data_IF_111886776595
#
_entry.id   IF_111886776595
#
_cell.length_a   1.000
_cell.length_b   1.000
_cell.length_c   1.000
_cell.angle_alpha   90.00
_cell.angle_beta   90.00
_cell.angle_gamma   90.00
#
_symmetry.space_group_name_H-M   'P 1'
#
loop_
_entity.id
_entity.type
_entity.pdbx_description
1 polymer ?
#
# COMPACT_ATOMS: atom_id res chain seq x y z
N UNK A 1 2.79 -9.73 -26.03
CA UNK A 1 3.27 -8.72 -25.34
C UNK A 1 4.57 -9.04 -24.68
N UNK A 2 4.57 -8.98 -23.35
CA UNK A 2 5.52 -9.39 -22.29
C UNK A 2 5.91 -10.85 -22.21
N UNK A 3 4.69 -11.90 -22.50
CA UNK A 3 5.48 -13.20 -22.51
C UNK A 3 6.31 -13.30 -23.68
N UNK A 4 6.08 -12.95 -24.84
CA UNK A 4 6.44 -13.34 -26.37
C UNK A 4 8.39 -12.74 -25.99
N UNK A 5 7.95 -11.38 -25.58
CA UNK A 5 9.52 -10.65 -25.37
C UNK A 5 9.85 -11.55 -24.20
N UNK A 6 9.93 -11.84 -23.39
CA UNK A 6 10.56 -13.38 -22.71
C UNK A 6 10.91 -14.47 -23.54
N UNK A 7 9.60 -15.23 -24.38
CA UNK A 7 10.36 -15.76 -25.30
C UNK A 7 11.43 -15.96 -26.10
N UNK A 8 11.63 -14.41 -26.65
CA UNK A 8 12.80 -13.85 -27.33
C UNK A 8 13.67 -13.77 -27.08
N UNK A 9 13.80 -14.01 -25.44
CA UNK A 9 14.89 -14.09 -24.25
C UNK A 9 15.68 -15.67 -23.94
N UNK A 10 15.00 -16.35 -24.70
CA UNK A 10 14.84 -17.80 -24.10
C UNK A 10 14.13 -18.13 -22.60
N UNK A 11 13.73 -17.71 -22.15
CA UNK A 11 12.74 -17.41 -21.14
C UNK A 11 11.63 -18.58 -21.17
N UNK A 12 11.59 -19.74 -20.82
CA UNK A 12 10.16 -20.53 -20.39
C UNK A 12 9.61 -20.17 -19.27
N UNK A 13 8.38 -20.66 -19.37
CA UNK A 13 7.73 -21.27 -18.21
C UNK A 13 6.44 -22.17 -18.46
N UNK A 14 6.72 -22.93 -16.94
CA UNK A 14 5.99 -24.01 -17.17
C UNK A 14 4.49 -23.40 -17.05
N UNK A 15 4.02 -22.13 -16.12
CA UNK A 15 2.85 -21.60 -16.24
C UNK A 15 3.13 -19.99 -16.08
N UNK A 16 2.43 -19.24 -17.27
CA UNK A 16 2.65 -17.25 -16.90
C UNK A 16 1.17 -17.25 -16.84
N UNK A 17 1.06 -16.57 -15.69
CA UNK A 17 0.19 -16.21 -15.02
C UNK A 17 0.25 -14.78 -14.58
N UNK A 18 -0.98 -14.01 -13.90
CA UNK A 18 -1.34 -12.66 -14.17
C UNK A 18 -2.00 -12.28 -13.00
N UNK A 19 -2.16 -11.51 -11.58
CA UNK A 19 -2.97 -11.12 -11.02
C UNK A 19 -4.33 -10.99 -11.23
N UNK A 20 -4.78 -10.28 -12.42
CA UNK A 20 -5.80 -10.51 -13.02
C UNK A 20 -6.63 -11.82 -13.30
N UNK A 21 -6.38 -12.78 -12.95
CA UNK A 21 -6.64 -13.88 -13.19
C UNK A 21 -7.62 -14.60 -12.09
N UNK A 22 -8.67 -14.97 -12.25
CA UNK A 22 -10.20 -15.03 -11.76
C UNK A 22 -9.38 -16.68 -10.61
N UNK A 23 -8.57 -17.26 -10.82
CA UNK A 23 -8.20 -18.26 -9.80
C UNK A 23 -7.17 -17.11 -8.46
N UNK A 24 -6.31 -16.28 -9.02
CA UNK A 24 -5.86 -15.57 -8.45
C UNK A 24 -6.74 -14.66 -7.26
N UNK A 25 -8.23 -14.25 -8.23
CA UNK A 25 -8.74 -13.51 -7.33
C UNK A 25 -9.72 -13.57 -6.48
N UNK A 26 -10.11 -15.21 -6.82
CA UNK A 26 -10.63 -16.37 -5.97
C UNK A 26 -9.98 -16.35 -4.21
N UNK A 27 -8.89 -16.87 -4.62
CA UNK A 27 -7.78 -17.18 -3.90
C UNK A 27 -7.78 -16.39 -2.89
N UNK A 28 -7.47 -14.99 -3.23
CA UNK A 28 -7.35 -13.79 -2.44
C UNK A 28 -8.08 -13.54 -1.92
N UNK A 29 -9.50 -13.61 -2.32
CA UNK A 29 -10.81 -13.13 -1.44
C UNK A 29 -10.92 -13.90 -0.57
N UNK A 30 -10.79 -15.28 -0.66
CA UNK A 30 -11.12 -16.60 0.04
C UNK A 30 -9.69 -16.55 1.17
N UNK A 31 -8.69 -16.08 1.26
CA UNK A 31 -7.51 -15.48 2.04
C UNK A 31 -7.79 -14.92 2.71
N UNK A 32 -8.29 -13.18 2.28
CA UNK A 32 -8.86 -12.14 2.77
C UNK A 32 -9.83 -12.50 4.20
N UNK A 33 -10.67 -13.47 3.52
CA UNK A 33 -12.39 -13.80 4.59
C UNK A 33 -11.48 -14.68 5.81
N UNK A 34 -10.48 -15.80 5.45
CA UNK A 34 -10.06 -16.18 6.88
C UNK A 34 -9.48 -15.76 7.64
N UNK A 35 -8.66 -14.62 7.35
CA UNK A 35 -7.91 -14.07 8.68
C UNK A 35 -8.77 -13.38 8.62
N UNK A 36 -9.87 -12.52 8.12
CA UNK A 36 -11.37 -11.63 8.57
C UNK A 36 -11.87 -12.58 9.48
N UNK A 37 -12.50 -13.38 9.28
CA UNK A 37 -13.27 -14.77 10.61
C UNK A 37 -12.06 -15.21 11.22
N UNK A 38 -11.09 -15.35 11.19
CA UNK A 38 -10.21 -15.67 12.74
C UNK A 38 -9.77 -14.38 13.37
N UNK A 39 -10.75 -12.74 12.88
CA UNK A 39 -10.12 -11.80 13.94
C UNK A 39 -8.34 -11.54 13.44
N UNK A 40 -7.90 -11.41 12.50
CA UNK A 40 -6.37 -10.98 12.39
C UNK A 40 -6.46 -9.38 11.73
N UNK A 41 -7.67 -9.13 11.54
CA UNK A 41 -7.72 -7.45 11.03
C UNK A 41 -8.06 -6.63 12.50
N UNK A 42 -7.70 -5.65 12.26
CA UNK A 42 -8.70 -4.20 13.34
C UNK A 42 -9.13 -3.45 11.95
N UNK A 43 -10.43 -2.82 12.70
CA UNK A 43 -10.53 -1.66 11.65
C UNK A 43 -10.82 -0.36 11.92
N UNK A 44 -10.41 0.36 10.91
CA UNK A 44 -10.13 1.82 11.42
C UNK A 44 -10.89 2.48 10.27
N UNK A 45 -11.09 3.39 11.23
CA UNK A 45 -11.57 4.74 10.48
C UNK A 45 -10.95 5.86 9.91
N UNK A 46 -10.33 6.44 9.12
CA UNK A 46 -9.45 7.88 9.22
C UNK A 46 -9.76 8.32 7.90
N UNK A 47 -9.34 10.29 8.23
CA UNK A 47 -9.67 10.39 6.99
C UNK A 47 -8.76 10.81 5.47
N UNK A 48 -9.18 10.52 4.78
CA UNK A 48 -8.48 10.37 3.51
C UNK A 48 -8.37 11.30 2.17
N UNK A 49 -7.57 11.77 1.61
CA UNK A 49 -7.83 12.78 0.44
C UNK A 49 -9.00 11.96 -0.66
N UNK A 50 -9.83 13.16 -0.80
CA UNK A 50 -10.61 12.47 -2.03
C UNK A 50 -11.07 13.66 -2.39
N UNK A 51 -11.14 13.55 -4.17
CA UNK A 51 -11.48 14.67 -5.34
C UNK A 51 -13.11 15.07 -5.28
N UNK A 52 -13.69 15.90 -4.51
CA UNK A 52 -15.28 15.63 -5.05
C UNK A 52 -15.56 16.05 -6.63
N UNK A 53 -15.25 16.28 -7.23
CA UNK A 53 -15.49 16.38 -8.95
C UNK A 53 -15.17 15.33 -9.45
N UNK A 54 -14.78 14.13 -9.45
CA UNK A 54 -14.41 13.06 -9.80
C UNK A 54 -15.12 12.26 -9.20
N UNK A 55 -15.04 12.32 -7.79
CA UNK A 55 -16.16 11.11 -7.11
C UNK A 55 -15.34 9.80 -6.38
N UNK A 56 -13.52 10.62 -6.39
CA UNK A 56 -12.72 9.13 -6.44
C UNK A 56 -12.02 9.48 -5.06
N UNK A 57 -11.63 8.60 -4.18
CA UNK A 57 -10.39 8.44 -3.14
C UNK A 57 -9.29 8.33 -3.91
N UNK A 58 -7.95 8.94 -3.54
CA UNK A 58 -6.49 9.34 -3.94
C UNK A 58 -5.57 8.57 -3.31
N UNK A 59 -4.87 8.13 -4.24
CA UNK A 59 -3.93 7.07 -3.33
C UNK A 59 -2.73 8.51 -3.35
N UNK A 60 -1.22 8.18 -2.69
CA UNK A 60 -0.47 8.78 -2.40
C UNK A 60 0.34 9.60 -3.46
N UNK A 61 0.40 8.73 -4.82
CA UNK A 61 1.12 9.01 -5.73
C UNK A 61 -0.22 9.86 -7.16
N UNK A 62 -1.18 9.47 -6.66
CA UNK A 62 -2.44 10.69 -7.63
C UNK A 62 -2.59 12.23 -6.63
N UNK A 63 -1.90 12.13 -5.93
CA UNK A 63 -1.79 13.84 -5.25
C UNK A 63 -0.13 14.53 -5.16
N UNK A 64 -0.58 15.40 -5.41
CA UNK A 64 0.53 16.58 -5.73
C UNK A 64 0.62 17.86 -4.79
N UNK A 65 1.91 18.58 -4.42
CA UNK A 65 1.86 19.83 -3.32
C UNK A 65 2.89 20.14 -3.66
N UNK A 66 3.08 21.42 -2.88
CA UNK A 66 4.41 22.04 -2.58
C UNK A 66 5.22 21.10 -1.71
N UNK A 67 6.06 20.65 -1.03
CA UNK A 67 7.30 20.31 -0.30
C UNK A 67 7.26 20.74 0.93
N UNK A 68 7.07 20.49 2.03
CA UNK A 68 7.33 21.25 3.20
C UNK A 68 8.82 21.63 3.53
N UNK A 69 9.57 20.74 3.06
CA UNK A 69 10.78 20.62 3.20
C UNK A 69 11.80 21.46 2.34
N UNK A 70 11.53 21.55 1.37
CA UNK A 70 12.84 22.26 0.31
C UNK A 70 11.64 23.44 -0.58
N UNK A 71 10.14 23.44 -0.57
CA UNK A 71 9.46 24.03 -0.94
C UNK A 71 9.49 23.57 -2.88
N UNK A 72 9.53 22.95 -3.16
CA UNK A 72 9.43 22.41 -4.54
C UNK A 72 7.99 22.02 -4.66
N UNK A 73 7.91 22.49 -6.23
CA UNK A 73 6.08 22.78 -6.52
C UNK A 73 5.83 20.93 -7.06
N UNK A 74 4.75 20.27 -6.88
CA UNK A 74 4.46 18.97 -7.82
C UNK A 74 5.22 18.00 -6.74
N UNK A 75 5.77 18.16 -5.74
CA UNK A 75 5.86 16.98 -5.09
C UNK A 75 4.85 15.89 -4.74
N UNK A 76 5.32 14.32 -4.83
CA UNK A 76 4.39 13.50 -4.96
C UNK A 76 4.16 13.38 -3.38
N UNK A 77 2.79 12.90 -2.81
CA UNK A 77 2.10 12.60 -1.56
C UNK A 77 2.85 11.35 -0.61
N UNK A 78 4.24 10.68 -1.84
CA UNK A 78 4.68 9.54 -0.68
C UNK A 78 6.07 10.30 -0.88
N UNK A 79 7.08 10.97 -1.72
CA UNK A 79 8.02 11.64 -1.66
C UNK A 79 8.36 12.47 -2.73
N UNK A 80 9.41 13.13 -2.23
CA UNK A 80 9.60 14.39 -2.63
C UNK A 80 10.77 14.11 -4.03
N UNK A 81 10.96 14.22 -5.52
CA UNK A 81 11.60 13.97 -6.45
C UNK A 81 13.02 15.06 -6.20
N UNK A 82 12.75 16.12 -5.78
CA UNK A 82 13.65 17.23 -6.04
C UNK A 82 14.76 17.06 -4.52
N UNK A 83 13.92 16.86 -3.28
CA UNK A 83 15.23 16.71 -2.11
C UNK A 83 15.08 15.26 -1.48
N UNK A 84 14.37 14.09 -2.16
CA UNK A 84 14.46 12.95 -1.78
C UNK A 84 13.61 12.55 -0.44
N UNK A 85 12.94 13.61 0.03
CA UNK A 85 12.36 14.03 1.25
C UNK A 85 10.98 12.82 1.13
N UNK A 86 10.87 11.64 2.40
CA UNK A 86 9.59 10.97 2.06
C UNK A 86 8.86 11.60 3.09
N UNK A 87 7.59 11.88 2.59
CA UNK A 87 6.73 12.49 2.38
C UNK A 87 5.01 11.60 2.92
N UNK A 88 3.99 11.89 3.45
CA UNK A 88 2.70 11.61 3.41
C UNK A 88 1.86 13.07 2.67
N UNK A 89 0.61 12.36 2.28
CA UNK A 89 -0.36 13.30 1.79
C UNK A 89 -0.49 14.77 2.36
N UNK A 90 -0.51 14.02 3.56
CA UNK A 90 -0.66 15.26 4.54
C UNK A 90 -0.30 16.57 4.85
N UNK A 91 1.56 16.15 4.51
CA UNK A 91 2.45 17.13 4.69
C UNK A 91 2.76 18.00 4.09
N UNK A 92 1.94 17.58 2.42
CA UNK A 92 2.19 18.46 1.53
C UNK A 92 1.26 19.95 1.78
N UNK A 93 1.98 20.74 1.17
CA UNK A 93 0.86 22.23 1.21
C UNK A 93 0.45 22.67 0.04
N UNK A 94 -1.05 22.91 -0.22
CA UNK A 94 -1.91 22.50 -0.85
C UNK A 94 -1.58 21.61 -2.11
N UNK A 95 -2.54 20.36 -1.21
CA UNK A 95 -2.15 19.34 -1.99
C UNK A 95 -3.22 19.31 -3.00
N UNK A 96 -3.38 18.42 -4.17
CA UNK A 96 -4.07 18.70 -5.27
C UNK A 96 -4.19 17.35 -6.10
N UNK A 97 -5.28 16.73 -6.89
CA UNK A 97 -5.23 15.51 -8.18
C UNK A 97 -3.82 16.28 -8.47
N UNK A 98 -3.39 15.05 -8.85
CA UNK A 98 -1.90 15.11 -10.07
C UNK A 98 -2.75 14.80 -11.29
N UNK A 99 -3.52 14.48 -11.54
CA UNK A 99 -4.16 13.83 -12.90
C UNK A 99 -4.87 15.05 -13.33
N UNK A 100 -5.75 16.10 -12.90
CA UNK A 100 -7.09 16.89 -12.82
C UNK A 100 -6.83 18.22 -12.56
N UNK A 101 -5.59 18.25 -11.74
CA UNK A 101 -5.16 19.37 -11.01
C UNK A 101 -6.58 20.63 -9.84
N UNK A 102 -6.90 19.78 -9.45
CA UNK A 102 -8.42 19.51 -8.61
C UNK A 102 -8.02 19.75 -7.38
N UNK A 103 -8.43 20.78 -6.58
CA UNK A 103 -8.41 21.00 -4.68
C UNK A 103 -9.25 19.41 -4.42
N UNK A 104 -8.83 19.22 -3.35
CA UNK A 104 -8.67 18.11 -2.47
C UNK A 104 -9.69 18.33 -1.39
N UNK A 105 -10.32 17.50 -0.69
CA UNK A 105 -11.05 17.18 0.45
C UNK A 105 -10.74 16.23 1.22
N UNK A 106 -11.35 15.90 2.48
CA UNK A 106 -11.21 15.26 3.32
C UNK A 106 -12.40 14.34 3.89
N UNK A 107 -12.31 13.26 3.69
CA UNK A 107 -13.62 12.03 3.73
C UNK A 107 -13.36 11.26 4.70
N UNK A 108 -14.01 11.09 5.42
CA UNK A 108 -13.41 9.23 6.24
C UNK A 108 -14.28 8.46 5.60
N UNK A 109 -13.57 7.45 5.61
CA UNK A 109 -13.36 5.78 5.13
C UNK A 109 -13.01 5.23 6.05
N UNK A 110 -13.37 3.61 5.94
CA UNK A 110 -13.11 2.72 6.95
C UNK A 110 -12.08 1.75 6.26
N UNK A 111 -11.35 1.10 6.60
CA UNK A 111 -10.62 0.23 6.68
C UNK A 111 -10.12 -0.92 7.41
N UNK A 112 -9.69 -1.69 6.63
CA UNK A 112 -9.00 -3.17 7.23
C UNK A 112 -7.38 -3.11 7.37
N UNK A 113 -6.88 -3.36 8.73
CA UNK A 113 -5.46 -2.99 8.97
C UNK A 113 -5.33 -4.44 9.42
N UNK A 114 -3.58 -5.16 8.87
CA UNK A 114 -2.85 -5.77 9.65
C UNK A 114 -2.26 -5.22 10.91
N UNK A 115 -2.30 -5.56 12.27
CA UNK A 115 -1.68 -5.49 13.58
C UNK A 115 -0.51 -5.30 13.62
N UNK A 116 0.82 -5.29 12.41
CA UNK A 116 2.10 -5.47 12.99
C UNK A 116 2.27 -5.26 13.91
N UNK A 117 2.42 -3.96 14.49
CA UNK A 117 2.87 -3.83 15.90
C UNK A 117 3.08 -4.87 16.98
N UNK A 118 1.97 -5.74 16.72
CA UNK A 118 1.03 -6.51 17.95
C UNK A 118 2.16 -7.87 17.44
N UNK A 119 3.12 -8.06 16.25
CA UNK A 119 4.04 -9.18 16.09
C UNK A 119 5.55 -8.56 16.02
N UNK A 120 5.65 -7.43 16.67
CA UNK A 120 7.00 -6.47 16.82
C UNK A 120 7.66 -7.51 17.67
N UNK A 121 7.41 -7.77 18.68
CA UNK A 121 8.89 -8.81 19.73
C UNK A 121 8.98 -10.31 18.74
N UNK A 122 7.60 -10.93 18.59
CA UNK A 122 8.43 -12.30 17.84
C UNK A 122 9.16 -12.15 16.77
N UNK A 123 8.69 -10.99 15.70
CA UNK A 123 9.50 -10.96 14.49
C UNK A 123 11.08 -10.46 14.91
N UNK A 124 11.36 -9.91 16.17
CA UNK A 124 12.55 -9.38 16.46
C UNK A 124 13.20 -10.41 17.05
N UNK A 125 12.68 -11.80 17.96
CA UNK A 125 13.46 -12.82 17.94
C UNK A 125 13.76 -13.39 16.94
N UNK A 126 12.64 -13.93 15.62
CA UNK A 126 12.62 -14.81 14.80
C UNK A 126 13.58 -14.22 13.51
N UNK A 127 13.56 -12.60 13.57
CA UNK A 127 14.57 -12.15 12.48
C UNK A 127 16.01 -12.09 13.29
N UNK A 128 15.86 -11.45 14.20
CA UNK A 128 17.20 -10.48 14.48
C UNK A 128 18.11 -11.74 15.41
N UNK A 129 17.33 -12.75 15.86
CA UNK A 129 18.17 -13.99 16.70
C UNK A 129 18.30 -15.17 16.16
N UNK A 130 17.13 -15.37 15.45
CA UNK A 130 17.31 -17.00 14.88
C UNK A 130 17.44 -17.20 13.28
N UNK A 131 17.93 -15.68 12.36
CA UNK A 131 18.30 -15.14 11.12
C UNK A 131 19.02 -14.66 11.26
N UNK A 132 20.68 -14.88 11.71
CA UNK A 132 21.40 -14.12 11.45
C UNK A 132 22.29 -13.78 10.25
N UNK A 133 22.29 -15.43 9.24
CA UNK A 133 22.78 -15.69 7.91
C UNK A 133 21.93 -15.38 6.95
N UNK A 134 20.63 -13.91 7.14
CA UNK A 134 20.89 -13.58 6.30
C UNK A 134 21.70 -12.51 5.38
N UNK A 135 21.35 -12.78 4.14
CA UNK A 135 22.00 -11.87 3.55
C UNK A 135 22.10 -10.19 4.07
N UNK A 136 23.31 -9.60 4.23
CA UNK A 136 23.41 -8.63 4.99
C UNK A 136 22.53 -6.96 4.54
N UNK A 137 22.23 -7.06 3.43
CA UNK A 137 21.08 -6.14 3.24
C UNK A 137 19.54 -6.57 3.07
N UNK A 138 19.58 -7.68 3.29
CA UNK A 138 18.01 -8.21 3.65
C UNK A 138 18.06 -8.03 5.36
N UNK A 139 18.75 -8.57 6.05
CA UNK A 139 19.04 -8.23 7.57
C UNK A 139 19.06 -7.11 8.12
N UNK A 140 20.13 -6.37 7.30
CA UNK A 140 20.05 -5.07 7.78
C UNK A 140 18.76 -3.86 7.79
N UNK A 141 17.86 -4.20 6.49
CA UNK A 141 16.58 -3.69 6.18
C UNK A 141 15.18 -4.39 6.81
N UNK A 142 15.36 -5.76 7.37
CA UNK A 142 14.21 -5.87 8.33
C UNK A 142 14.81 -5.38 9.71
N UNK A 143 15.80 -5.09 10.05
CA UNK A 143 16.34 -4.75 11.32
C UNK A 143 16.42 -3.11 11.40
N UNK A 144 16.33 -2.32 10.41
CA UNK A 144 15.64 -1.27 9.84
C UNK A 144 14.60 -0.72 10.41
N UNK A 145 13.07 -1.44 9.72
CA UNK A 145 11.88 -1.61 10.06
C UNK A 145 11.86 -1.84 11.27
N UNK A 146 12.21 -2.69 11.85
CA UNK A 146 12.23 -3.05 13.28
C UNK A 146 12.64 -2.04 14.26
N UNK A 147 13.81 -2.02 14.13
CA UNK A 147 14.23 -0.64 15.09
C UNK A 147 13.44 0.84 14.57
N UNK A 148 12.45 0.75 14.07
CA UNK A 148 11.75 2.06 13.51
C UNK A 148 10.50 1.98 14.30
N UNK A 149 9.91 0.41 14.98
CA UNK A 149 8.63 0.05 15.34
C UNK A 149 7.88 -0.15 14.26
N UNK A 150 7.20 -1.21 13.97
CA UNK A 150 6.40 -1.75 13.44
C UNK A 150 4.95 -0.84 13.71
N UNK A 151 4.29 -0.59 12.35
CA UNK A 151 2.74 0.19 12.98
C UNK A 151 1.79 -0.74 11.93
N UNK A 152 0.51 -0.92 12.13
CA UNK A 152 -1.17 -1.41 12.12
C UNK A 152 -0.39 -1.01 10.27
N UNK A 153 -0.83 -1.75 9.34
CA UNK A 153 -0.95 -1.68 7.72
C UNK A 153 -2.13 -2.23 7.10
N UNK A 154 -2.67 -0.52 6.68
CA UNK A 154 -4.02 -1.02 5.61
C UNK A 154 -3.45 -1.97 4.57
N UNK A 155 -4.82 -2.89 4.65
CA UNK A 155 -4.78 -3.89 3.70
C UNK A 155 -6.12 -3.95 2.87
N UNK A 156 -6.81 -3.13 3.01
CA UNK A 156 -7.80 -2.56 1.37
C UNK A 156 -7.83 -1.70 1.58
N UNK A 157 -8.31 -0.99 0.30
CA UNK A 157 -7.92 0.77 -0.40
C UNK A 157 -9.61 1.01 -1.14
N UNK A 158 -9.85 2.36 -1.13
CA UNK A 158 -10.89 2.40 -2.06
C UNK A 158 -10.49 2.87 -3.36
N UNK A 159 -10.36 1.95 -4.30
CA UNK A 159 -9.99 1.65 -5.32
C UNK A 159 -11.16 1.39 -6.46
N UNK A 160 -11.08 1.74 -7.73
CA UNK A 160 -11.95 1.29 -8.80
C UNK A 160 -11.56 -0.43 -9.47
N UNK A 161 -10.40 -0.56 -9.19
CA UNK A 161 -9.58 -1.55 -10.02
C UNK A 161 -8.75 -2.43 -8.62
N UNK A 162 -9.40 -3.70 -8.37
CA UNK A 162 -8.77 -4.78 -7.61
C UNK A 162 -9.26 -5.60 -7.14
N UNK A 163 -9.04 -6.57 -6.27
CA UNK A 163 -10.00 -7.62 -6.01
C UNK A 163 -11.08 -7.19 -4.74
N UNK A 164 -12.27 -7.31 -5.11
CA UNK A 164 -13.56 -6.59 -4.17
C UNK A 164 -13.74 -7.12 -3.04
N UNK A 165 -13.45 -6.58 -1.77
CA UNK A 165 -13.08 -7.49 -0.23
C UNK A 165 -14.12 -7.70 -0.11
N UNK A 166 -14.17 -9.46 0.46
CA UNK A 166 -15.58 -10.08 0.31
C UNK A 166 -16.41 -10.20 1.66
N UNK A 167 -16.17 -9.35 2.27
CA UNK A 167 -16.63 -9.19 3.46
C UNK A 167 -18.04 -8.00 3.42
N UNK A 168 -18.67 -7.79 4.26
CA UNK A 168 -20.47 -6.83 4.67
C UNK A 168 -19.50 -5.10 4.95
N UNK A 169 -19.68 -4.69 4.36
CA UNK A 169 -19.34 -3.19 4.75
C UNK A 169 -18.14 -2.53 4.20
N UNK A 170 -17.61 -3.31 2.99
CA UNK A 170 -16.81 -3.49 2.33
C UNK A 170 -16.96 -2.44 0.88
N UNK A 171 -18.26 -2.74 0.77
CA UNK A 171 -18.36 -2.06 -0.43
C UNK A 171 -17.63 -1.00 -1.15
N UNK A 172 -17.54 -0.86 -2.67
CA UNK A 172 -15.90 0.09 -3.25
C UNK A 172 -14.71 0.06 -2.57
N UNK A 173 -14.51 -1.22 -1.91
CA UNK A 173 -13.27 -1.73 -1.38
C UNK A 173 -12.92 -2.46 -2.11
N UNK A 174 -11.09 -2.65 -2.63
CA UNK A 174 -10.48 -3.61 -2.86
C UNK A 174 -9.22 -3.88 -2.04
#
# INVERSE_FOLDING_TARGET
LIKESFEQFGISYDIYSRTTSDIHHAFAADYFRKMYENGQFIEETSEQFYDPETGHFLTDRNIKGECPRCHALGAYGDQCEKCGATLSPDELINPYNAETGNALAKKETKHWYLPLDQYQAWLEQWILQEHKEWRPNVYGQCKSWLDGGLKPRAVTRDLDWGIPVPVEGAEGKV
#
